data_IF_928467959256
#
_entry.id   IF_928467959256
#
_cell.length_a   1.000
_cell.length_b   1.000
_cell.length_c   1.000
_cell.angle_alpha   90.00
_cell.angle_beta   90.00
_cell.angle_gamma   90.00
#
_symmetry.space_group_name_H-M   'P 1'
#
loop_
_entity.id
_entity.type
_entity.pdbx_description
1 polymer ?
#
# COMPACT_ATOMS: atom_id res chain seq x y z
N UNK A 1 -24.92 48.69 27.52
CA UNK A 1 -23.67 48.92 26.67
C UNK A 1 -22.56 48.44 27.02
N UNK A 2 -22.28 47.38 26.75
CA UNK A 2 -20.89 47.02 26.01
C UNK A 2 -19.82 46.89 26.94
N UNK A 3 -18.99 46.17 26.69
CA UNK A 3 -18.27 44.91 26.11
C UNK A 3 -18.03 43.83 27.45
N UNK A 4 -17.77 42.37 27.33
CA UNK A 4 -16.87 41.77 26.38
C UNK A 4 -15.51 41.44 26.79
N UNK A 5 -15.57 40.67 27.13
CA UNK A 5 -14.17 39.77 27.96
C UNK A 5 -13.34 39.28 26.21
N UNK A 6 -11.87 40.05 26.92
CA UNK A 6 -10.78 39.21 25.69
C UNK A 6 -9.46 38.48 26.92
N UNK A 7 -10.08 36.87 27.01
CA UNK A 7 -9.47 36.25 27.49
C UNK A 7 -8.76 35.69 26.28
N UNK A 8 -7.31 35.94 26.21
CA UNK A 8 -7.03 35.28 24.73
C UNK A 8 -6.33 33.85 25.27
N UNK A 9 -6.93 32.81 23.81
CA UNK A 9 -7.30 31.25 24.14
C UNK A 9 -6.09 31.05 23.69
N UNK A 10 -4.86 30.24 24.66
CA UNK A 10 -3.57 29.51 23.90
C UNK A 10 -4.51 28.79 22.74
N UNK A 11 -3.48 29.01 21.63
CA UNK A 11 -3.90 28.09 20.26
C UNK A 11 -3.60 26.73 21.13
N UNK A 12 -4.29 25.93 20.89
CA UNK A 12 -4.43 24.58 21.13
C UNK A 12 -3.64 24.12 19.93
N UNK A 13 -2.25 23.54 20.43
CA UNK A 13 -1.17 22.51 19.39
C UNK A 13 -2.01 21.33 19.79
N UNK A 14 -2.97 20.88 18.27
CA UNK A 14 -2.97 19.77 18.46
C UNK A 14 -1.50 19.23 17.79
N UNK A 15 -0.63 18.34 18.07
CA UNK A 15 0.31 17.69 17.87
C UNK A 15 -0.28 17.10 16.63
N UNK A 16 -0.02 16.79 15.73
CA UNK A 16 -0.45 16.59 14.21
C UNK A 16 0.18 14.94 14.68
N UNK A 17 -0.81 13.64 15.02
CA UNK A 17 -0.45 12.90 15.15
C UNK A 17 0.98 12.04 14.17
N UNK A 18 1.80 12.11 13.91
CA UNK A 18 2.41 11.17 12.79
C UNK A 18 1.76 10.71 12.26
N UNK A 19 1.64 10.69 11.02
CA UNK A 19 0.69 9.81 9.72
C UNK A 19 1.89 9.11 8.63
N UNK A 20 2.13 7.76 9.41
CA UNK A 20 3.23 6.82 8.07
C UNK A 20 2.35 6.29 7.14
N UNK A 21 2.59 6.75 5.77
CA UNK A 21 2.19 6.01 4.97
C UNK A 21 3.61 4.86 4.40
N UNK A 22 3.20 4.02 5.00
CA UNK A 22 4.09 2.25 4.28
C UNK A 22 3.43 1.53 3.02
N UNK A 23 4.72 1.79 2.15
CA UNK A 23 4.51 1.60 0.70
C UNK A 23 5.56 0.34 0.41
N UNK A 24 4.75 -0.75 0.27
CA UNK A 24 5.11 -2.20 -0.76
C UNK A 24 4.77 -2.75 -1.79
N UNK A 25 5.51 -3.64 -2.45
CA UNK A 25 4.68 -4.30 -3.85
C UNK A 25 3.67 -5.14 -2.95
N UNK A 26 3.37 -5.69 -2.08
CA UNK A 26 1.88 -6.57 -1.46
C UNK A 26 2.12 -5.95 -0.25
N UNK A 27 0.37 -6.48 0.03
CA UNK A 27 0.11 -5.98 1.59
C UNK A 27 0.18 -7.54 2.54
N UNK A 28 0.06 -6.66 3.60
CA UNK A 28 0.71 -7.57 4.76
C UNK A 28 -0.52 -8.48 4.97
N UNK A 29 -1.59 -8.47 4.23
CA UNK A 29 -2.76 -9.77 4.16
C UNK A 29 -2.67 -10.26 2.99
N UNK A 30 -2.86 -11.56 2.84
CA UNK A 30 -3.51 -12.52 2.29
C UNK A 30 -5.16 -12.74 2.51
N UNK A 31 -5.53 -12.60 0.40
CA UNK A 31 -7.19 -12.23 0.77
C UNK A 31 -7.36 -14.05 -0.01
N UNK A 32 -8.65 -14.16 0.64
CA UNK A 32 -9.01 -15.48 0.23
C UNK A 32 -10.87 -15.61 -0.10
N UNK A 33 -11.47 -16.20 -1.14
CA UNK A 33 -12.49 -16.29 -1.31
C UNK A 33 -13.22 -17.60 -0.50
N UNK A 34 -14.51 -17.76 0.47
CA UNK A 34 -14.68 -18.78 1.18
C UNK A 34 -15.89 -19.32 0.15
N UNK A 35 -16.28 -20.68 0.56
CA UNK A 35 -17.70 -21.16 -0.21
C UNK A 35 -18.92 -20.40 -0.24
N UNK A 36 -19.16 -19.67 0.50
CA UNK A 36 -20.09 -18.76 0.07
C UNK A 36 -20.15 -17.36 -0.63
N UNK A 37 -17.85 -17.39 -1.33
CA UNK A 37 -17.90 -16.42 -2.01
C UNK A 37 -17.75 -14.89 -1.46
N UNK A 38 -17.68 -14.59 -0.09
CA UNK A 38 -16.75 -13.69 0.95
C UNK A 38 -15.92 -13.79 1.24
N UNK A 39 -15.15 -12.66 1.02
CA UNK A 39 -13.90 -12.36 1.12
C UNK A 39 -13.28 -12.92 2.72
N UNK A 40 -12.08 -13.36 2.98
CA UNK A 40 -11.59 -13.31 4.33
C UNK A 40 -10.20 -13.22 4.61
N UNK A 41 -9.43 -12.45 5.24
CA UNK A 41 -8.70 -11.81 5.29
C UNK A 41 -7.41 -12.21 6.36
N UNK A 42 -6.53 -12.84 5.92
CA UNK A 42 -5.30 -13.60 6.82
C UNK A 42 -3.75 -12.92 6.54
N UNK A 43 -3.88 -12.27 8.43
CA UNK A 43 -2.65 -11.73 8.22
C UNK A 43 -0.98 -12.42 7.50
N UNK A 44 -0.28 -11.92 6.37
CA UNK A 44 0.82 -12.80 5.82
C UNK A 44 2.01 -12.77 7.01
N UNK A 45 2.65 -13.73 6.73
CA UNK A 45 4.11 -14.08 7.53
C UNK A 45 5.03 -13.82 6.57
N UNK A 46 6.22 -12.45 6.61
CA UNK A 46 7.25 -12.24 5.76
C UNK A 46 8.26 -11.66 6.82
N UNK A 47 9.45 -11.18 5.92
CA UNK A 47 10.58 -10.27 6.66
C UNK A 47 9.76 -8.87 6.77
N UNK A 48 9.80 -8.53 5.75
CA UNK A 48 8.91 -6.67 5.81
C UNK A 48 7.98 -6.76 6.77
N UNK A 49 6.87 -7.39 7.19
CA UNK A 49 5.37 -7.72 8.31
C UNK A 49 6.43 -7.79 9.38
N UNK A 50 7.33 -9.03 9.71
CA UNK A 50 8.03 -8.89 10.86
C UNK A 50 8.62 -7.88 11.25
N UNK A 51 9.88 -7.37 10.40
CA UNK A 51 10.26 -5.72 10.42
C UNK A 51 9.29 -5.22 11.21
N UNK A 52 7.86 -4.92 10.79
CA UNK A 52 7.58 -3.32 10.68
C UNK A 52 6.38 -4.09 11.84
N UNK A 53 6.41 -5.20 12.64
CA UNK A 53 5.35 -5.58 13.56
C UNK A 53 5.39 -4.80 14.83
N UNK A 54 6.96 -4.59 15.40
CA UNK A 54 7.53 -3.85 16.58
C UNK A 54 6.62 -2.32 16.29
N UNK A 55 6.84 -1.77 15.10
CA UNK A 55 6.47 -0.40 14.40
C UNK A 55 4.83 0.09 14.87
N UNK A 56 4.14 -1.29 14.48
CA UNK A 56 2.73 -1.29 15.23
C UNK A 56 2.12 -1.00 16.18
N UNK A 57 3.10 -1.28 17.07
CA UNK A 57 2.79 -0.78 18.71
C UNK A 57 3.14 0.52 18.82
N UNK A 58 4.02 1.36 18.58
CA UNK A 58 4.33 2.82 18.40
C UNK A 58 3.83 3.70 18.00
N UNK A 59 3.46 3.61 16.44
CA UNK A 59 2.50 4.57 15.71
C UNK A 59 1.41 3.81 15.05
N UNK A 60 0.46 4.38 14.35
CA UNK A 60 -0.13 4.26 13.73
C UNK A 60 0.24 4.50 12.07
N UNK A 61 0.14 3.57 11.54
CA UNK A 61 0.38 3.93 9.70
C UNK A 61 -0.38 3.00 8.88
N UNK A 62 -0.68 3.38 8.01
CA UNK A 62 -1.51 2.83 6.85
C UNK A 62 -0.41 2.26 5.62
N UNK A 63 -1.02 0.49 5.42
CA UNK A 63 0.01 -0.35 4.54
C UNK A 63 -0.54 0.07 3.11
N UNK A 64 -0.07 0.46 2.01
CA UNK A 64 -0.08 0.69 0.55
C UNK A 64 0.63 -0.62 0.22
N UNK A 65 -0.58 -0.89 -0.63
CA UNK A 65 0.46 -2.30 -1.89
C UNK A 65 -1.01 -3.20 -2.55
N UNK A 66 -0.48 -4.09 -3.43
CA UNK A 66 -1.33 -4.76 -4.26
C UNK A 66 -1.95 -6.08 -3.31
N UNK A 67 -3.11 -6.51 -2.93
CA UNK A 67 -3.63 -7.13 -2.91
C UNK A 67 -3.62 -9.00 -3.09
N UNK A 68 -2.92 -8.93 -4.48
CA UNK A 68 -2.50 -10.64 -4.56
C UNK A 68 -2.73 -11.33 -5.00
N UNK A 69 -4.07 -10.41 -6.26
CA UNK A 69 -5.10 -11.17 -6.99
C UNK A 69 -5.74 -10.26 -7.60
N UNK A 70 -6.17 -10.12 -9.20
CA UNK A 70 -7.34 -9.52 -9.41
C UNK A 70 -8.47 -9.37 -8.57
N UNK A 71 -9.36 -7.99 -8.36
CA UNK A 71 -10.50 -7.67 -7.68
C UNK A 71 -11.46 -7.33 -8.56
N UNK A 72 -12.53 -7.87 -9.13
CA UNK A 72 -13.76 -7.43 -9.85
C UNK A 72 -13.94 -6.15 -9.94
N UNK A 73 -14.46 -5.25 -10.39
CA UNK A 73 -14.27 -3.53 -10.00
C UNK A 73 -15.52 -3.18 -9.41
N UNK A 74 -16.54 -4.15 -9.34
CA UNK A 74 -18.10 -3.85 -8.49
C UNK A 74 -17.64 -4.87 -7.31
N UNK A 75 -16.86 -5.12 -7.17
CA UNK A 75 -15.96 -5.56 -5.55
C UNK A 75 -15.00 -4.74 -4.78
N UNK A 76 -14.37 -4.00 -5.43
CA UNK A 76 -13.07 -3.30 -5.40
C UNK A 76 -13.33 -2.47 -3.91
N UNK A 77 -14.46 -1.82 -3.59
CA UNK A 77 -15.23 -0.79 -3.14
C UNK A 77 -15.24 -1.47 -1.64
N UNK A 78 -15.87 -2.81 -1.79
CA UNK A 78 -16.03 -3.54 -0.46
C UNK A 78 -14.93 -4.27 0.09
N UNK A 79 -13.97 -4.52 -0.86
CA UNK A 79 -12.57 -5.19 -0.35
C UNK A 79 -11.67 -3.90 0.39
N UNK A 80 -11.49 -2.64 -0.52
CA UNK A 80 -10.98 -1.41 0.37
C UNK A 80 -11.28 -1.16 1.27
N UNK A 81 -12.38 -0.92 1.50
CA UNK A 81 -13.38 -0.86 2.96
C UNK A 81 -12.73 -1.65 4.08
N UNK A 82 -12.96 -3.00 4.00
CA UNK A 82 -12.68 -4.09 4.85
C UNK A 82 -11.69 -4.08 5.16
N UNK A 83 -10.25 -3.80 4.54
CA UNK A 83 -8.77 -4.17 4.26
C UNK A 83 -8.40 -2.56 5.11
N UNK A 84 -9.03 -1.29 4.89
CA UNK A 84 -9.11 -0.24 5.59
C UNK A 84 -9.31 -0.33 7.30
N UNK A 85 -10.87 -0.84 7.36
CA UNK A 85 -11.30 -0.92 8.98
C UNK A 85 -10.61 -1.61 9.34
N UNK A 86 -9.97 -3.22 9.13
CA UNK A 86 -10.12 -4.50 10.06
C UNK A 86 -8.72 -4.46 10.00
N UNK A 87 -7.82 -3.78 8.77
CA UNK A 87 -5.82 -3.77 8.75
C UNK A 87 -5.40 -2.66 8.33
N UNK A 88 -6.23 -1.65 8.41
CA UNK A 88 -5.27 -0.43 8.40
C UNK A 88 -4.32 -0.20 6.81
N UNK A 89 -5.08 -1.13 6.16
CA UNK A 89 -4.40 -1.18 4.35
C UNK A 89 -5.36 -0.35 3.21
N UNK A 90 -4.19 -0.04 2.48
CA UNK A 90 -5.12 0.64 1.26
C UNK A 90 -4.20 -0.43 0.24
N UNK A 91 -5.38 -1.08 -0.70
CA UNK A 91 -5.27 -2.20 -1.97
C UNK A 91 -5.31 -0.87 -3.00
N UNK A 92 -3.87 -1.54 -3.83
CA UNK A 92 -3.64 -1.23 -5.04
C UNK A 92 -4.47 -1.45 -6.13
N UNK A 93 -5.28 -1.94 -6.23
CA UNK A 93 -5.62 -2.74 -7.35
C UNK A 93 -5.00 -2.36 -9.02
N UNK A 94 -4.36 -3.81 -8.99
CA UNK A 94 -3.76 -4.06 -10.59
C UNK A 94 -3.91 -5.29 -11.21
N UNK A 95 -4.40 -5.12 -12.74
CA UNK A 95 -4.83 -6.10 -13.32
C UNK A 95 -3.64 -8.21 -13.45
N UNK A 96 -4.10 -8.66 -13.32
CA UNK A 96 -3.43 -9.94 -13.18
C UNK A 96 -1.86 -9.94 -14.42
N UNK A 97 -2.24 -9.69 -15.22
CA UNK A 97 -0.96 -9.39 -16.56
C UNK A 97 -0.21 -8.71 -15.85
N UNK A 98 -0.75 -7.17 -15.81
CA UNK A 98 0.66 -5.91 -15.09
C UNK A 98 1.05 -6.77 -13.90
N UNK A 99 0.42 -6.92 -13.05
CA UNK A 99 1.09 -7.59 -11.66
C UNK A 99 2.05 -8.61 -11.80
N UNK A 100 1.89 -9.42 -13.07
CA UNK A 100 3.33 -9.97 -13.34
C UNK A 100 3.92 -9.78 -14.20
N UNK A 101 3.85 -9.13 -15.36
CA UNK A 101 4.83 -8.43 -15.93
C UNK A 101 5.50 -7.23 -15.14
N UNK A 102 5.24 -6.56 -13.91
CA UNK A 102 5.81 -5.58 -13.18
C UNK A 102 6.94 -6.70 -12.45
N UNK A 103 6.27 -7.98 -11.30
CA UNK A 103 6.72 -7.94 -10.30
C UNK A 103 7.85 -9.50 -11.10
N UNK A 104 7.40 -10.39 -11.98
CA UNK A 104 8.61 -11.34 -12.22
C UNK A 104 9.17 -10.82 -13.20
N UNK A 105 8.36 -10.22 -14.53
CA UNK A 105 9.18 -9.53 -15.88
C UNK A 105 10.44 -8.35 -15.59
N UNK A 106 9.95 -8.31 -14.88
CA UNK A 106 10.38 -6.62 -14.27
C UNK A 106 11.83 -6.85 -13.54
N UNK A 107 10.46 -6.25 -12.05
CA UNK A 107 11.71 -6.63 -10.53
C UNK A 107 12.43 -7.88 -10.50
N UNK A 108 11.78 -9.44 -10.78
CA UNK A 108 12.56 -10.31 -10.36
C UNK A 108 13.85 -10.69 -11.69
N UNK A 109 13.06 -10.26 -12.73
CA UNK A 109 13.68 -10.81 -13.91
C UNK A 109 15.16 -9.91 -14.54
N UNK A 110 15.01 -8.96 -14.35
CA UNK A 110 15.68 -7.77 -14.30
C UNK A 110 16.49 -7.01 -13.50
N UNK A 111 15.65 -6.14 -12.13
CA UNK A 111 16.18 -5.63 -11.10
C UNK A 111 17.10 -6.11 -10.24
N UNK A 112 16.61 -7.60 -9.97
CA UNK A 112 16.57 -8.26 -9.03
C UNK A 112 18.32 -9.04 -9.14
N UNK A 113 18.54 -9.95 -10.93
CA UNK A 113 19.92 -10.22 -10.79
C UNK A 113 20.46 -9.04 -10.77
N UNK A 114 20.33 -7.83 -11.31
CA UNK A 114 21.21 -6.52 -11.78
C UNK A 114 21.68 -5.89 -9.95
N UNK A 115 20.80 -6.30 -9.26
CA UNK A 115 21.21 -5.84 -7.92
C UNK A 115 22.00 -6.83 -7.16
N UNK A 116 21.75 -8.12 -7.09
CA UNK A 116 22.75 -9.44 -7.01
C UNK A 116 23.89 -9.75 -8.04
N UNK A 117 24.60 -8.85 -8.27
CA UNK A 117 25.51 -9.27 -9.31
C UNK A 117 25.45 -10.27 -10.62
N UNK A 118 24.60 -10.70 -11.04
CA UNK A 118 23.67 -11.96 -11.71
C UNK A 118 23.65 -11.34 -13.18
N UNK A 119 24.81 -10.19 -13.78
CA UNK A 119 23.78 -10.12 -14.96
C UNK A 119 23.36 -10.68 -16.04
N UNK A 120 24.44 -11.91 -16.02
CA UNK A 120 24.23 -12.90 -17.04
C UNK A 120 22.59 -13.66 -17.53
N UNK A 121 22.01 -13.20 -15.74
CA UNK A 121 20.24 -13.61 -15.95
C UNK A 121 19.53 -13.15 -16.10
N UNK A 122 19.96 -11.58 -16.42
CA UNK A 122 18.76 -10.70 -16.91
C UNK A 122 18.04 -10.57 -18.78
N UNK A 123 17.33 -10.72 -18.73
CA UNK A 123 16.70 -10.76 -20.17
C UNK A 123 15.60 -9.44 -20.16
N UNK A 124 16.08 -8.95 -20.92
CA UNK A 124 15.06 -6.84 -21.04
C UNK A 124 14.11 -7.16 -21.72
N UNK A 125 12.88 -6.90 -21.21
CA UNK A 125 11.93 -6.88 -22.15
C UNK A 125 10.91 -5.34 -21.93
N UNK A 126 11.09 -4.57 -22.99
CA UNK A 126 10.21 -3.09 -23.13
C UNK A 126 8.95 -3.66 -22.23
N UNK A 127 7.79 -3.94 -22.46
CA UNK A 127 6.70 -4.77 -22.22
C UNK A 127 6.91 -4.79 -21.01
N UNK A 128 7.60 -5.42 -19.67
CA UNK A 128 7.98 -5.85 -18.79
C UNK A 128 7.88 -4.09 -18.11
N UNK A 129 8.99 -3.14 -18.93
CA UNK A 129 9.31 -2.34 -18.36
C UNK A 129 7.90 -1.02 -18.32
N UNK A 130 7.07 -1.40 -19.40
CA UNK A 130 5.90 -0.55 -19.60
C UNK A 130 4.76 -0.74 -18.31
N UNK A 131 4.71 -2.25 -18.22
CA UNK A 131 3.90 -2.86 -16.99
C UNK A 131 4.56 -2.14 -15.74
N UNK A 132 6.54 -2.47 -15.66
CA UNK A 132 6.43 -1.34 -13.99
C UNK A 132 6.31 -0.05 -14.06
N UNK A 133 5.84 0.81 -15.06
CA UNK A 133 5.90 1.57 -14.94
C UNK A 133 4.62 2.21 -15.01
N UNK A 134 3.27 1.24 -15.26
CA UNK A 134 2.07 1.03 -15.37
C UNK A 134 1.77 0.89 -13.50
N UNK A 135 2.60 0.03 -13.40
CA UNK A 135 1.98 -0.53 -11.73
C UNK A 135 2.39 0.72 -10.71
N UNK A 136 3.61 1.51 -10.87
CA UNK A 136 3.97 2.46 -10.28
C UNK A 136 3.12 3.58 -10.43
N UNK A 137 2.90 4.02 -11.46
CA UNK A 137 1.93 5.20 -11.85
C UNK A 137 0.32 4.56 -10.76
N UNK A 138 -0.06 3.43 -10.83
CA UNK A 138 -0.90 3.30 -10.14
C UNK A 138 -1.06 3.10 -8.59
N UNK A 139 0.17 3.03 -8.05
CA UNK A 139 0.56 3.59 -6.40
C UNK A 139 0.61 4.39 -6.53
N UNK A 140 1.10 5.60 -7.22
CA UNK A 140 1.12 7.39 -7.20
C UNK A 140 -0.39 7.38 -7.16
N UNK A 141 -0.89 7.63 -7.57
CA UNK A 141 -2.18 7.63 -7.88
C UNK A 141 -3.44 6.97 -6.21
N UNK A 142 -3.38 5.52 -6.14
CA UNK A 142 -3.48 5.53 -4.90
C UNK A 142 -3.58 6.55 -3.29
N UNK A 143 -1.38 6.66 -3.54
CA UNK A 143 -0.89 7.20 -2.55
C UNK A 143 -1.44 9.05 -2.57
N UNK A 144 -1.76 9.09 -3.85
CA UNK A 144 -2.33 10.73 -3.72
C UNK A 144 -3.61 11.41 -3.32
N UNK A 145 -4.49 9.94 -3.11
CA UNK A 145 -5.66 9.96 -2.74
C UNK A 145 -5.98 10.52 -1.49
N UNK A 146 -4.62 9.74 -0.54
CA UNK A 146 -4.88 9.88 0.81
C UNK A 146 -3.98 10.70 1.59
N UNK A 147 -2.71 11.21 0.75
CA UNK A 147 -1.66 12.15 1.68
C UNK A 147 -2.13 13.25 1.91
N UNK A 148 -1.38 13.81 2.68
CA UNK A 148 -1.96 14.88 3.73
C UNK A 148 -0.24 16.14 3.94
N UNK A 149 -0.39 17.35 3.99
CA UNK A 149 0.35 17.64 4.58
C UNK A 149 1.24 17.58 6.07
N UNK A 150 2.66 17.19 6.24
CA UNK A 150 2.80 16.07 7.54
C UNK A 150 3.54 14.74 7.37
N UNK A 151 2.60 13.92 6.54
CA UNK A 151 2.38 12.50 5.98
C UNK A 151 4.02 12.57 5.55
N UNK A 152 4.48 11.44 6.24
CA UNK A 152 5.73 10.72 5.83
C UNK A 152 5.48 9.01 5.17
#
# INVERSE_FOLDING_TARGET
MSSSADSQNPASTSGDELRLLVVSNRLPVTITKDASGAYQYKMSSGGLVSALSGLKRMMKFTWIGWPGLDIPEDERALVQKELMEKHSCLPVFIDDEIADMHYNGFSNSILWPLFHYHPGEISFNEEDWGAYQQANNLFAKAITEIVRDGDL
#
